data_IF_659562444948
#
_entry.id   IF_659562444948
#
_cell.length_a   1.000
_cell.length_b   1.000
_cell.length_c   1.000
_cell.angle_alpha   90.00
_cell.angle_beta   90.00
_cell.angle_gamma   90.00
#
_symmetry.space_group_name_H-M   'P 1'
#
loop_
_entity.id
_entity.type
_entity.pdbx_description
1 polymer ?
#
# COMPACT_ATOMS: atom_id res chain seq x y z
N UNK A 1 36.23 -67.58 -53.06
CA UNK A 1 36.01 -66.59 -52.36
C UNK A 1 36.52 -65.59 -52.41
N UNK A 2 35.61 -64.33 -52.98
CA UNK A 2 35.97 -63.27 -53.09
C UNK A 2 35.25 -62.23 -51.91
N UNK A 3 36.59 -61.75 -51.18
CA UNK A 3 36.49 -60.49 -49.85
C UNK A 3 35.09 -59.69 -50.16
N UNK A 4 34.80 -59.69 -48.98
CA UNK A 4 33.12 -58.86 -48.93
C UNK A 4 34.05 -57.66 -48.26
N UNK A 5 33.21 -56.55 -48.93
CA UNK A 5 33.20 -55.18 -48.87
C UNK A 5 33.59 -54.60 -47.51
N UNK A 6 34.40 -53.73 -47.00
CA UNK A 6 34.54 -53.02 -45.38
C UNK A 6 34.10 -51.58 -45.56
N UNK A 7 32.91 -51.50 -46.52
CA UNK A 7 31.81 -50.51 -46.36
C UNK A 7 30.83 -50.03 -45.22
N UNK A 8 30.57 -51.24 -44.82
CA UNK A 8 29.26 -51.17 -43.62
C UNK A 8 30.09 -50.74 -42.42
N UNK A 9 31.06 -50.73 -41.53
CA UNK A 9 32.12 -50.78 -40.89
C UNK A 9 31.50 -48.49 -40.87
N UNK A 10 31.94 -48.00 -41.32
CA UNK A 10 32.43 -46.27 -41.80
C UNK A 10 30.90 -45.73 -41.34
N UNK A 11 29.59 -46.65 -42.56
CA UNK A 11 27.78 -45.54 -41.97
C UNK A 11 27.62 -46.33 -40.52
N UNK A 12 28.16 -47.17 -39.76
CA UNK A 12 27.32 -46.93 -38.39
C UNK A 12 28.23 -45.83 -37.74
N UNK A 13 29.50 -45.86 -37.50
CA UNK A 13 30.35 -45.00 -37.04
C UNK A 13 29.78 -43.30 -37.08
N UNK A 14 29.38 -43.03 -38.39
CA UNK A 14 29.08 -42.00 -38.88
C UNK A 14 27.54 -41.79 -38.04
N UNK A 15 26.61 -42.39 -38.41
CA UNK A 15 25.51 -42.63 -37.70
C UNK A 15 25.29 -42.29 -36.22
N UNK A 16 26.45 -43.13 -35.31
CA UNK A 16 26.94 -42.42 -34.18
C UNK A 16 27.61 -41.68 -33.63
N UNK A 17 28.23 -40.82 -34.78
CA UNK A 17 28.34 -39.46 -34.25
C UNK A 17 27.73 -38.60 -34.68
N UNK A 18 26.76 -38.66 -35.51
CA UNK A 18 25.45 -37.91 -35.57
C UNK A 18 24.53 -37.36 -34.77
N UNK A 19 24.30 -38.65 -34.35
CA UNK A 19 23.27 -39.26 -33.44
C UNK A 19 23.68 -38.27 -32.01
N UNK A 20 25.19 -38.70 -31.48
CA UNK A 20 25.51 -37.80 -30.43
C UNK A 20 26.20 -36.60 -30.71
N UNK A 21 25.98 -35.95 -31.99
CA UNK A 21 26.52 -34.33 -32.17
C UNK A 21 25.01 -33.78 -32.09
N UNK A 22 24.45 -34.77 -32.45
CA UNK A 22 22.14 -34.07 -32.14
C UNK A 22 22.16 -33.93 -30.82
N UNK A 23 22.43 -34.89 -30.16
CA UNK A 23 22.43 -34.97 -28.35
C UNK A 23 23.26 -34.05 -28.10
N UNK A 24 24.27 -33.75 -28.06
CA UNK A 24 24.85 -32.66 -27.93
C UNK A 24 24.31 -31.14 -28.14
N UNK A 25 23.67 -31.26 -29.03
CA UNK A 25 23.33 -30.15 -29.44
C UNK A 25 21.86 -29.77 -29.03
N UNK A 26 21.13 -30.63 -28.22
CA UNK A 26 20.05 -30.81 -27.87
C UNK A 26 20.49 -30.52 -25.94
N UNK A 27 21.75 -30.42 -25.57
CA UNK A 27 21.84 -29.79 -24.16
C UNK A 27 22.18 -28.52 -24.09
N UNK A 28 22.35 -27.57 -25.25
CA UNK A 28 22.52 -26.49 -25.28
C UNK A 28 20.80 -25.18 -24.54
N UNK A 29 21.44 -25.30 -23.00
CA UNK A 29 20.01 -24.27 -22.30
C UNK A 29 19.89 -23.25 -22.80
N UNK A 30 18.75 -23.23 -23.43
CA UNK A 30 17.78 -22.10 -24.32
C UNK A 30 17.71 -21.32 -23.12
N UNK A 31 17.56 -20.08 -23.84
CA UNK A 31 17.47 -18.91 -22.59
C UNK A 31 16.06 -18.37 -23.73
N UNK A 32 15.04 -17.78 -22.61
CA UNK A 32 14.23 -16.93 -23.06
C UNK A 32 14.64 -16.01 -21.97
N UNK A 33 14.57 -14.44 -23.04
CA UNK A 33 14.62 -13.12 -22.79
C UNK A 33 13.23 -12.53 -22.60
N UNK A 34 12.60 -12.25 -21.26
CA UNK A 34 11.54 -11.03 -21.67
C UNK A 34 12.13 -10.15 -22.06
N UNK A 35 11.03 -9.45 -22.19
CA UNK A 35 10.99 -7.68 -22.36
C UNK A 35 11.12 -6.92 -21.15
N UNK A 36 12.07 -5.75 -21.19
CA UNK A 36 11.80 -5.10 -19.80
C UNK A 36 10.64 -4.46 -19.53
N UNK A 37 10.01 -4.69 -18.55
CA UNK A 37 8.52 -3.81 -18.24
C UNK A 37 8.05 -3.28 -16.87
N UNK A 38 7.05 -2.45 -16.72
CA UNK A 38 7.28 -1.82 -15.29
C UNK A 38 5.60 -2.04 -14.59
N UNK A 39 5.46 -2.35 -13.61
CA UNK A 39 3.98 -2.40 -12.91
C UNK A 39 4.29 -1.47 -11.65
N UNK A 40 3.02 -0.91 -11.55
CA UNK A 40 2.70 0.30 -10.17
C UNK A 40 2.03 -0.41 -9.95
N UNK A 41 2.18 -0.61 -8.70
CA UNK A 41 1.47 -0.63 -7.16
C UNK A 41 0.71 0.65 -6.54
N UNK A 42 -0.53 1.32 -6.45
CA UNK A 42 -1.08 2.31 -6.32
C UNK A 42 -0.90 2.09 -4.65
N UNK A 43 -0.58 3.19 -4.06
CA UNK A 43 -0.69 3.65 -2.65
C UNK A 43 -2.03 3.10 -1.88
N UNK A 44 -3.38 2.87 -2.51
CA UNK A 44 -4.74 2.07 -1.75
C UNK A 44 -4.32 0.97 -1.86
N UNK A 45 -3.32 0.48 -2.08
CA UNK A 45 -3.12 -1.15 -2.01
C UNK A 45 -2.10 -1.45 -0.66
N UNK A 46 -1.78 -0.51 0.11
CA UNK A 46 -1.41 -0.52 1.56
C UNK A 46 -2.69 -1.09 2.19
N UNK A 47 -3.55 -0.57 2.15
CA UNK A 47 -4.90 -1.14 2.91
C UNK A 47 -5.50 -2.40 1.82
N UNK A 48 -5.66 -2.74 1.20
CA UNK A 48 -6.28 -3.68 0.44
C UNK A 48 -5.95 -5.29 1.29
N UNK A 49 -6.91 -5.75 1.03
CA UNK A 49 -6.97 -7.17 1.70
C UNK A 49 -5.84 -8.09 1.27
N UNK A 50 -5.58 -9.11 2.17
CA UNK A 50 -4.74 -10.22 1.78
C UNK A 50 -4.86 -11.03 0.55
N UNK A 51 -4.34 -11.46 -0.21
CA UNK A 51 -5.03 -12.28 -1.21
C UNK A 51 -5.77 -10.97 -2.36
N UNK A 52 -5.45 -9.94 -2.39
CA UNK A 52 -5.94 -8.88 -3.62
C UNK A 52 -5.35 -8.76 -4.56
N UNK A 53 -5.45 -8.84 -5.64
CA UNK A 53 -4.60 -8.26 -7.12
C UNK A 53 -4.39 -6.91 -6.92
N UNK A 54 -2.90 -6.87 -6.49
CA UNK A 54 -2.35 -5.32 -6.87
C UNK A 54 -1.69 -4.72 -7.63
N UNK A 55 -1.63 -5.62 -9.01
CA UNK A 55 -0.98 -4.88 -10.39
C UNK A 55 -1.13 -6.35 -10.74
N UNK A 56 -1.30 -5.92 -12.18
CA UNK A 56 -1.31 -6.53 -13.40
C UNK A 56 -0.95 -6.18 -14.96
N UNK A 57 0.35 -6.65 -15.79
CA UNK A 57 0.93 -6.32 -16.66
C UNK A 57 -0.09 -6.69 -17.96
N UNK A 58 0.40 -6.29 -19.12
CA UNK A 58 -0.15 -6.64 -20.17
C UNK A 58 0.42 -8.02 -20.94
N UNK A 59 0.33 -8.26 -21.93
CA UNK A 59 1.19 -9.53 -22.57
C UNK A 59 2.53 -8.99 -22.68
N UNK A 60 3.30 -9.66 -21.75
CA UNK A 60 4.96 -9.35 -22.13
C UNK A 60 5.18 -10.43 -23.11
N UNK A 61 6.38 -9.89 -23.88
CA UNK A 61 6.82 -10.65 -25.13
C UNK A 61 8.29 -10.77 -24.62
N UNK A 62 8.84 -12.68 -25.07
CA UNK A 62 9.92 -12.50 -24.92
C UNK A 62 10.87 -13.43 -26.34
N UNK A 63 11.66 -13.62 -26.28
CA UNK A 63 12.48 -14.11 -27.50
C UNK A 63 13.09 -15.05 -27.10
N UNK A 64 12.88 -16.13 -27.65
CA UNK A 64 13.40 -17.74 -27.48
C UNK A 64 14.39 -18.77 -28.57
N UNK A 65 15.38 -19.06 -28.27
CA UNK A 65 15.56 -19.97 -29.18
C UNK A 65 14.67 -21.69 -29.66
N UNK A 66 14.82 -21.99 -30.60
CA UNK A 66 13.99 -23.02 -30.75
C UNK A 66 14.72 -24.36 -30.28
N UNK A 67 13.45 -25.02 -29.84
CA UNK A 67 14.02 -26.85 -28.62
C UNK A 67 13.91 -27.89 -29.86
N UNK A 68 14.35 -28.28 -30.21
CA UNK A 68 13.93 -30.01 -30.30
C UNK A 68 13.51 -30.85 -29.96
N UNK A 69 12.82 -31.46 -30.77
CA UNK A 69 12.03 -32.44 -30.35
C UNK A 69 12.49 -33.29 -29.46
N UNK A 70 11.60 -33.29 -28.25
CA UNK A 70 11.44 -34.06 -26.88
C UNK A 70 10.40 -35.21 -27.55
N UNK A 71 10.31 -36.44 -27.98
CA UNK A 71 9.37 -37.34 -27.79
C UNK A 71 8.67 -37.63 -26.45
N UNK A 72 7.61 -37.84 -26.03
CA UNK A 72 7.35 -38.62 -25.27
C UNK A 72 7.21 -37.93 -23.22
N UNK A 73 8.19 -37.06 -23.48
CA UNK A 73 8.17 -36.40 -22.03
C UNK A 73 7.93 -35.76 -21.37
N UNK A 74 7.40 -35.55 -20.37
CA UNK A 74 6.75 -34.66 -19.18
C UNK A 74 7.24 -33.51 -19.07
N UNK A 75 6.95 -32.39 -19.67
CA UNK A 75 6.91 -31.28 -19.69
C UNK A 75 6.49 -30.50 -18.17
N UNK A 76 7.40 -30.07 -17.59
CA UNK A 76 7.14 -29.03 -16.52
C UNK A 76 7.93 -26.98 -16.24
N UNK A 77 7.03 -26.35 -16.09
CA UNK A 77 7.42 -25.03 -15.72
C UNK A 77 7.08 -24.41 -14.42
N UNK A 78 8.56 -23.90 -14.09
CA UNK A 78 8.13 -23.52 -12.57
C UNK A 78 9.37 -22.26 -12.46
N UNK A 79 8.47 -21.49 -11.40
CA UNK A 79 9.59 -20.25 -11.15
C UNK A 79 10.77 -20.76 -10.17
N UNK A 80 11.86 -20.22 -10.33
CA UNK A 80 13.00 -20.32 -8.96
C UNK A 80 12.55 -19.72 -7.86
N UNK A 81 11.45 -19.06 -7.70
CA UNK A 81 11.29 -18.56 -6.60
C UNK A 81 10.32 -19.87 -5.88
N UNK A 82 10.52 -19.84 -4.18
CA UNK A 82 9.24 -20.37 -3.60
C UNK A 82 7.72 -20.42 -3.95
N UNK A 83 7.20 -21.36 -4.20
CA UNK A 83 5.72 -21.01 -4.01
C UNK A 83 5.02 -20.82 -2.50
N UNK A 84 4.18 -19.45 -2.52
CA UNK A 84 3.58 -18.80 -1.24
C UNK A 84 2.55 -19.67 -0.20
N UNK A 85 2.95 -20.46 0.95
CA UNK A 85 2.15 -21.52 1.21
C UNK A 85 1.01 -20.40 1.87
N UNK A 86 -0.18 -21.16 1.62
CA UNK A 86 -1.47 -20.57 2.52
C UNK A 86 -2.97 -19.95 1.19
N UNK A 87 -3.64 -20.43 1.24
CA UNK A 87 -4.57 -20.91 -0.02
C UNK A 87 -4.75 -19.25 -0.69
N UNK A 88 -4.89 -18.92 -1.56
CA UNK A 88 -5.29 -18.61 -2.95
C UNK A 88 -5.19 -19.37 -3.85
N UNK A 89 -6.05 -19.94 -4.79
CA UNK A 89 -6.08 -20.33 -5.80
C UNK A 89 -5.42 -20.40 -7.03
N UNK A 90 -4.48 -20.65 -7.27
CA UNK A 90 -3.51 -20.60 -8.59
C UNK A 90 -2.20 -19.71 -8.19
N UNK A 91 -1.34 -20.91 -7.66
CA UNK A 91 0.06 -20.78 -7.45
C UNK A 91 0.70 -19.04 -7.69
N UNK A 92 1.04 -18.45 -6.32
CA UNK A 92 1.68 -17.51 -6.26
C UNK A 92 3.64 -17.28 -5.71
N UNK A 93 4.66 -17.15 -6.44
CA UNK A 93 5.73 -17.12 -6.58
C UNK A 93 6.10 -15.88 -5.54
N UNK A 94 7.04 -15.89 -4.46
CA UNK A 94 7.42 -15.19 -3.85
C UNK A 94 8.47 -14.27 -4.81
N UNK A 95 8.26 -12.71 -4.35
CA UNK A 95 8.97 -11.94 -4.95
C UNK A 95 10.05 -11.24 -3.92
N UNK A 96 11.19 -10.97 -4.52
CA UNK A 96 12.60 -9.99 -3.42
C UNK A 96 12.06 -9.09 -2.49
N UNK A 97 10.34 -8.39 -3.01
CA UNK A 97 9.80 -7.81 -2.44
C UNK A 97 8.82 -7.84 -1.52
N UNK A 98 8.53 -7.25 -0.31
CA UNK A 98 7.95 -7.82 0.76
C UNK A 98 6.49 -7.70 0.85
N UNK A 99 5.53 -8.76 0.99
CA UNK A 99 3.87 -8.55 0.71
C UNK A 99 3.78 -8.74 -0.22
N UNK A 100 4.34 -9.25 -1.95
CA UNK A 100 3.84 -9.28 -2.89
C UNK A 100 4.55 -10.87 -3.52
N UNK A 101 3.74 -11.40 -4.19
CA UNK A 101 4.22 -12.37 -4.79
C UNK A 101 3.78 -12.29 -5.88
N UNK A 102 4.16 -13.09 -6.83
CA UNK A 102 3.75 -13.20 -8.44
C UNK A 102 3.08 -13.92 -9.50
N UNK A 103 2.09 -14.01 -9.86
CA UNK A 103 1.44 -14.73 -10.64
C UNK A 103 1.67 -15.20 -12.21
N UNK A 104 2.21 -16.14 -12.54
CA UNK A 104 2.42 -15.94 -14.17
C UNK A 104 1.38 -16.67 -14.97
N UNK A 105 1.58 -16.17 -16.27
CA UNK A 105 0.21 -16.85 -17.08
C UNK A 105 1.07 -17.09 -17.89
N UNK A 106 0.90 -18.65 -18.50
CA UNK A 106 1.29 -18.37 -20.20
C UNK A 106 -0.06 -17.85 -20.94
N UNK A 107 -0.19 -16.82 -22.04
CA UNK A 107 -1.01 -16.39 -22.87
C UNK A 107 -1.52 -17.17 -23.75
N UNK A 108 -0.48 -17.98 -24.42
CA UNK A 108 -0.71 -18.89 -25.31
C UNK A 108 -1.76 -20.22 -25.02
N UNK A 109 -0.98 -20.71 -23.59
CA UNK A 109 -2.00 -21.99 -23.32
C UNK A 109 -3.25 -21.36 -22.31
N UNK A 110 -3.17 -20.01 -21.60
CA UNK A 110 -4.16 -19.76 -20.40
C UNK A 110 -3.55 -20.47 -19.37
N UNK A 111 -2.82 -20.79 -19.14
CA UNK A 111 -1.98 -21.39 -18.39
C UNK A 111 -1.43 -21.07 -17.33
N UNK A 112 -1.82 -20.94 -15.71
CA UNK A 112 -0.76 -20.46 -14.59
C UNK A 112 0.74 -21.36 -14.37
N UNK A 113 1.46 -21.24 -13.80
CA UNK A 113 2.67 -21.48 -13.38
C UNK A 113 2.59 -21.99 -11.89
N UNK A 114 2.98 -22.89 -11.63
CA UNK A 114 3.63 -24.28 -12.45
C UNK A 114 2.70 -24.70 -13.14
N UNK A 115 3.25 -25.35 -14.20
CA UNK A 115 2.95 -26.16 -14.99
C UNK A 115 2.89 -27.03 -15.06
N UNK A 116 2.31 -28.48 -14.55
CA UNK A 116 2.72 -29.78 -14.73
C UNK A 116 1.98 -30.49 -15.30
N UNK A 117 2.42 -30.94 -15.74
CA UNK A 117 1.51 -32.53 -16.78
C UNK A 117 0.89 -31.99 -18.09
N UNK A 118 2.16 -31.82 -19.42
CA UNK A 118 1.74 -31.44 -20.63
C UNK A 118 2.37 -33.16 -20.83
N UNK A 119 1.84 -34.27 -21.19
CA UNK A 119 2.60 -35.19 -21.92
C UNK A 119 2.62 -35.05 -23.73
N UNK A 120 3.23 -34.49 -23.72
CA UNK A 120 3.74 -34.06 -25.84
C UNK A 120 4.94 -34.03 -26.30
N UNK A 121 4.63 -34.12 -27.90
CA UNK A 121 6.09 -33.55 -28.15
C UNK A 121 6.32 -31.68 -27.87
N UNK A 122 7.63 -31.58 -27.18
CA UNK A 122 7.85 -30.09 -27.18
C UNK A 122 8.70 -29.82 -28.18
N UNK A 123 7.88 -29.52 -29.26
CA UNK A 123 8.62 -28.70 -30.38
C UNK A 123 8.72 -27.00 -30.53
N UNK A 124 9.32 -26.51 -29.89
CA UNK A 124 9.57 -24.76 -29.87
C UNK A 124 10.19 -24.21 -30.99
N UNK A 125 9.64 -23.72 -32.10
CA UNK A 125 10.52 -23.25 -33.07
C UNK A 125 11.01 -21.88 -32.41
N UNK A 126 11.93 -21.35 -33.08
CA UNK A 126 12.69 -20.27 -32.33
C UNK A 126 11.24 -18.91 -32.89
N UNK A 127 11.49 -18.45 -31.73
CA UNK A 127 10.11 -17.13 -31.99
C UNK A 127 9.52 -16.02 -30.49
N UNK A 128 8.77 -15.81 -30.38
CA UNK A 128 8.24 -15.13 -29.57
C UNK A 128 7.30 -15.81 -28.69
N UNK A 129 7.41 -15.86 -27.12
CA UNK A 129 6.42 -16.26 -26.13
C UNK A 129 5.48 -15.18 -25.77
N UNK A 130 4.71 -15.18 -25.19
CA UNK A 130 3.87 -14.19 -24.50
C UNK A 130 3.54 -14.39 -23.29
N UNK A 131 3.85 -13.93 -22.03
CA UNK A 131 2.92 -14.02 -21.06
C UNK A 131 2.98 -13.29 -20.25
N UNK A 132 1.64 -12.89 -18.97
CA UNK A 132 1.28 -12.10 -18.30
C UNK A 132 1.30 -12.29 -16.91
N UNK A 133 1.48 -10.97 -16.06
CA UNK A 133 2.01 -11.57 -14.90
C UNK A 133 1.16 -10.44 -14.02
N UNK A 134 0.72 -11.01 -12.59
CA UNK A 134 -0.31 -10.76 -11.07
C UNK A 134 0.29 -10.71 -10.05
N UNK A 135 0.56 -9.43 -9.64
CA UNK A 135 1.13 -9.20 -8.44
C UNK A 135 -0.09 -9.25 -7.29
N UNK A 136 0.27 -9.79 -6.51
CA UNK A 136 -1.17 -10.32 -5.35
C UNK A 136 -0.47 -9.96 -3.88
N UNK A 137 -1.01 -9.15 -2.87
CA UNK A 137 -1.13 -8.98 -1.68
C UNK A 137 -0.73 -9.73 -0.85
N UNK A 138 0.10 -10.50 -0.20
CA UNK A 138 0.64 -11.39 0.79
C UNK A 138 0.72 -10.53 2.10
N UNK A 139 1.09 -9.63 2.51
CA UNK A 139 1.18 -8.99 4.07
C UNK A 139 1.52 -7.13 3.19
N UNK A 140 2.20 -6.98 4.87
CA UNK A 140 2.29 -5.25 4.35
C UNK A 140 3.73 -5.34 3.33
N UNK A 141 3.04 -4.04 2.31
CA UNK A 141 3.50 -3.51 0.94
C UNK A 141 5.36 -3.27 1.60
N UNK A 142 6.20 -3.57 1.33
CA UNK A 142 7.93 -3.39 1.11
C UNK A 142 7.92 -2.04 -0.27
N UNK A 143 9.40 -1.33 -0.36
CA UNK A 143 9.94 -0.78 -1.19
C UNK A 143 9.76 -1.19 -2.77
N UNK A 144 9.53 -0.69 -3.86
CA UNK A 144 9.73 -1.42 -5.20
C UNK A 144 11.04 -1.21 -5.69
N UNK A 145 11.42 -2.63 -6.28
CA UNK A 145 12.85 -2.46 -6.87
C UNK A 145 12.67 -3.37 -8.51
N UNK A 146 13.51 -3.48 -9.12
CA UNK A 146 14.00 -3.85 -10.22
C UNK A 146 14.31 -5.33 -10.22
N UNK A 147 13.50 -6.45 -10.65
CA UNK A 147 14.18 -7.94 -10.73
C UNK A 147 15.01 -7.81 -12.14
N UNK A 148 16.38 -8.36 -11.93
CA UNK A 148 16.68 -8.73 -13.05
C UNK A 148 17.32 -10.24 -12.91
N UNK A 149 17.95 -10.89 -14.13
CA UNK A 149 18.19 -12.40 -14.10
C UNK A 149 17.21 -13.25 -14.03
N UNK A 150 17.42 -14.51 -13.53
CA UNK A 150 16.75 -15.67 -13.57
C UNK A 150 15.52 -15.67 -12.76
N UNK A 151 14.60 -16.44 -13.40
CA UNK A 151 13.30 -16.01 -12.48
C UNK A 151 12.66 -17.39 -12.78
N UNK A 152 12.83 -18.14 -14.16
CA UNK A 152 12.16 -19.69 -13.82
C UNK A 152 13.11 -20.72 -14.99
N UNK A 153 12.62 -22.16 -14.39
CA UNK A 153 13.01 -22.90 -14.89
C UNK A 153 12.01 -23.70 -15.97
N UNK A 154 12.17 -24.40 -17.30
CA UNK A 154 11.23 -25.36 -17.64
C UNK A 154 12.68 -26.70 -18.25
N UNK A 155 11.92 -27.79 -17.76
CA UNK A 155 12.22 -28.68 -17.58
C UNK A 155 11.68 -30.18 -18.21
N UNK A 156 12.09 -30.75 -18.67
CA UNK A 156 11.33 -32.13 -19.47
C UNK A 156 12.15 -33.34 -18.65
N UNK A 157 10.93 -34.26 -18.33
CA UNK A 157 10.98 -35.97 -18.09
C UNK A 157 11.14 -36.57 -18.44
N UNK A 158 12.17 -37.23 -19.59
CA UNK A 158 11.99 -38.43 -20.19
C UNK A 158 12.91 -40.15 -19.52
N UNK A 159 12.06 -40.98 -19.26
CA UNK A 159 12.43 -42.39 -18.74
C UNK A 159 13.41 -41.71 -17.35
N UNK A 160 12.66 -41.03 -16.27
CA UNK A 160 13.10 -40.72 -15.37
C UNK A 160 14.59 -39.65 -14.67
N UNK A 161 14.82 -39.33 -16.46
CA UNK A 161 16.11 -37.88 -16.04
C UNK A 161 15.31 -37.18 -16.37
N UNK A 162 15.84 -35.71 -15.28
CA UNK A 162 15.29 -34.51 -15.46
C UNK A 162 15.91 -33.88 -16.68
N UNK A 163 16.19 -33.21 -17.20
CA UNK A 163 17.25 -32.34 -18.26
C UNK A 163 16.48 -30.68 -18.02
N UNK A 164 17.25 -30.33 -17.62
CA UNK A 164 16.66 -28.76 -18.00
C UNK A 164 16.76 -28.42 -19.51
N UNK A 165 15.76 -27.55 -20.40
CA UNK A 165 15.64 -27.32 -21.87
C UNK A 165 15.91 -25.73 -21.62
N UNK A 166 15.14 -25.16 -21.20
CA UNK A 166 14.93 -23.40 -20.82
C UNK A 166 15.33 -22.74 -19.55
N UNK A 167 15.61 -21.38 -19.53
CA UNK A 167 15.43 -20.64 -18.79
C UNK A 167 15.02 -19.29 -18.99
N UNK A 168 14.06 -18.94 -17.88
CA UNK A 168 13.77 -17.38 -18.33
C UNK A 168 14.26 -16.71 -17.52
N UNK A 169 14.85 -15.38 -17.71
CA UNK A 169 14.92 -14.19 -17.93
C UNK A 169 14.65 -12.79 -17.64
N UNK A 170 14.77 -12.27 -16.29
CA UNK A 170 14.03 -10.64 -16.95
C UNK A 170 15.26 -10.08 -17.05
N UNK A 171 15.06 -9.36 -18.60
CA UNK A 171 15.64 -8.34 -18.86
C UNK A 171 15.72 -6.85 -17.72
N UNK A 172 14.43 -6.59 -17.29
CA UNK A 172 14.55 -5.64 -16.45
C UNK A 172 12.99 -5.40 -16.58
N UNK A 173 12.68 -6.04 -15.27
CA UNK A 173 11.19 -6.12 -14.54
C UNK A 173 10.82 -4.86 -13.06
N UNK A 174 10.30 -4.02 -13.40
CA UNK A 174 10.62 -2.79 -12.23
C UNK A 174 9.11 -3.00 -11.41
N UNK A 175 9.04 -3.26 -10.32
CA UNK A 175 7.81 -3.13 -9.72
C UNK A 175 7.53 -1.66 -8.86
N UNK A 176 6.96 -0.78 -8.90
CA UNK A 176 6.96 0.67 -8.24
C UNK A 176 6.05 0.48 -7.34
N UNK A 177 6.36 0.45 -5.73
CA UNK A 177 5.34 0.42 -5.27
C UNK A 177 5.28 1.73 -4.54
N UNK A 178 4.01 2.67 -4.70
CA UNK A 178 4.02 4.23 -3.86
C UNK A 178 3.94 3.89 -3.03
N UNK A 179 4.02 4.90 -1.82
CA UNK A 179 4.35 5.09 -0.35
C UNK A 179 2.78 5.05 0.08
N UNK A 180 2.90 4.21 1.02
CA UNK A 180 1.74 4.02 2.23
C UNK A 180 1.44 5.44 2.14
N UNK A 181 -0.15 5.99 2.26
CA UNK A 181 -0.63 7.41 2.45
C UNK A 181 -0.61 7.81 4.00
N UNK A 182 0.07 8.75 4.73
CA UNK A 182 0.49 9.69 5.91
C UNK A 182 -0.67 10.23 6.05
N UNK A 183 -1.31 9.91 6.91
CA UNK A 183 -2.88 10.98 7.28
C UNK A 183 -2.41 12.17 7.55
N UNK A 184 -2.82 12.93 6.87
CA UNK A 184 -2.53 14.72 7.11
C UNK A 184 -4.18 15.69 7.31
N UNK A 185 -3.79 16.64 8.07
CA UNK A 185 -5.25 17.81 8.03
C UNK A 185 -4.64 19.13 8.28
N UNK A 186 -5.03 19.92 7.48
CA UNK A 186 -4.93 21.01 8.08
C UNK A 186 -6.09 22.13 8.82
N UNK A 187 -5.92 23.15 9.60
CA UNK A 187 -6.96 23.66 10.36
C UNK A 187 -6.61 25.43 10.65
N UNK A 188 -7.80 25.66 10.81
CA UNK A 188 -7.34 27.02 10.98
C UNK A 188 -8.39 28.02 11.92
N UNK A 189 -8.22 28.71 12.45
CA UNK A 189 -9.64 29.52 13.49
C UNK A 189 -9.66 31.13 12.94
N UNK A 190 -10.85 31.48 13.07
CA UNK A 190 -11.68 32.48 12.47
C UNK A 190 -13.19 33.02 12.97
N UNK A 191 -13.00 33.99 13.81
CA UNK A 191 -11.74 34.89 14.03
C UNK A 191 -10.46 34.53 14.73
N UNK A 192 -9.33 34.91 14.60
CA UNK A 192 -8.16 34.81 15.57
C UNK A 192 -7.82 35.93 15.92
N UNK A 193 -8.09 36.74 16.80
CA UNK A 193 -8.85 35.97 18.20
C UNK A 193 -10.27 36.18 18.14
N UNK A 194 -10.82 35.35 19.01
CA UNK A 194 -12.35 35.12 19.01
C UNK A 194 -12.66 36.59 20.41
N UNK A 195 -13.40 37.33 19.70
CA UNK A 195 -13.87 38.61 20.48
C UNK A 195 -15.11 37.94 21.06
N UNK A 196 -15.11 37.83 22.76
CA UNK A 196 -16.45 37.52 22.83
C UNK A 196 -17.21 38.83 23.32
N UNK A 197 -16.94 40.11 22.83
CA UNK A 197 -17.89 41.31 23.01
C UNK A 197 -17.75 41.82 24.46
N UNK A 198 -18.32 43.19 24.37
CA UNK A 198 -18.78 44.04 25.47
C UNK A 198 -19.82 43.51 26.07
N UNK A 199 -20.11 43.34 27.62
CA UNK A 199 -20.78 42.59 28.51
C UNK A 199 -21.34 44.33 29.68
N UNK A 200 -22.61 44.39 29.69
CA UNK A 200 -22.40 45.21 31.10
C UNK A 200 -22.83 44.25 32.18
N UNK A 201 -21.85 44.57 33.26
CA UNK A 201 -21.95 43.90 34.66
C UNK A 201 -23.37 43.42 35.58
N UNK A 202 -24.64 44.03 35.04
CA UNK A 202 -25.39 43.60 35.50
C UNK A 202 -26.33 42.64 34.37
N UNK A 203 -25.40 41.65 33.78
CA UNK A 203 -25.76 40.73 33.10
C UNK A 203 -25.11 39.27 34.00
N UNK A 204 -24.62 40.15 34.48
CA UNK A 204 -23.57 39.02 35.84
C UNK A 204 -24.44 39.44 37.14
N UNK A 205 -25.50 38.12 37.43
CA UNK A 205 -26.23 38.64 38.77
C UNK A 205 -25.94 37.43 39.76
N UNK A 206 -25.50 36.44 39.46
CA UNK A 206 -24.40 35.68 40.74
C UNK A 206 -23.94 34.65 39.90
N UNK A 207 -23.11 33.82 40.99
CA UNK A 207 -22.49 32.82 40.48
C UNK A 207 -23.00 31.73 39.42
N UNK A 208 -22.30 31.51 38.10
CA UNK A 208 -23.50 30.77 37.08
C UNK A 208 -24.04 31.62 36.43
N UNK A 209 -23.95 32.57 36.76
CA UNK A 209 -24.59 33.84 35.42
C UNK A 209 -23.47 33.36 34.28
N UNK A 210 -24.12 34.01 33.25
CA UNK A 210 -23.55 34.00 31.29
C UNK A 210 -24.15 34.97 30.39
N UNK A 211 -23.12 35.25 29.51
CA UNK A 211 -23.50 36.15 28.69
C UNK A 211 -23.86 35.04 27.18
N UNK A 212 -24.51 35.88 26.52
CA UNK A 212 -24.86 34.79 25.18
C UNK A 212 -23.85 34.08 24.66
N UNK A 213 -24.25 33.06 23.78
CA UNK A 213 -23.15 32.35 23.80
C UNK A 213 -22.52 33.27 22.04
N UNK A 214 -21.45 32.62 21.72
CA UNK A 214 -20.26 33.18 20.73
C UNK A 214 -20.27 32.31 20.13
N UNK A 215 -20.16 32.54 18.62
CA UNK A 215 -19.20 30.83 17.58
C UNK A 215 -17.88 31.17 18.04
N UNK A 216 -17.25 29.73 18.02
CA UNK A 216 -15.71 29.72 17.97
C UNK A 216 -15.44 28.98 16.56
N UNK A 217 -14.99 29.05 15.73
CA UNK A 217 -14.70 27.89 14.41
C UNK A 217 -13.81 28.26 14.17
N UNK A 218 -13.23 26.28 14.50
CA UNK A 218 -12.09 25.65 14.13
C UNK A 218 -12.39 25.14 12.56
N UNK A 219 -11.83 25.49 11.82
CA UNK A 219 -12.36 25.22 10.07
C UNK A 219 -11.06 24.52 9.86
N UNK A 220 -11.45 23.58 9.31
CA UNK A 220 -11.21 22.32 8.20
C UNK A 220 -10.26 23.18 7.34
N UNK A 221 -9.01 23.21 6.59
CA UNK A 221 -8.31 23.19 5.45
C UNK A 221 -8.13 22.09 4.57
N UNK A 222 -9.26 21.14 4.86
CA UNK A 222 -8.95 19.60 4.30
C UNK A 222 -8.02 18.63 4.91
N UNK A 223 -8.01 16.90 4.54
CA UNK A 223 -7.63 16.24 5.05
C UNK A 223 -7.45 15.52 4.16
N UNK A 224 -6.48 14.79 3.88
CA UNK A 224 -6.39 13.46 2.83
C UNK A 224 -6.75 12.32 2.77
N UNK A 225 -7.13 11.54 1.84
CA UNK A 225 -7.80 10.39 2.05
C UNK A 225 -7.74 9.20 3.05
N UNK A 226 -6.14 9.12 3.58
CA UNK A 226 -5.79 8.08 4.63
C UNK A 226 -6.59 9.09 5.83
N UNK A 227 -7.04 9.83 6.35
CA UNK A 227 -7.42 10.37 7.42
C UNK A 227 -8.48 10.13 7.91
N UNK A 228 -8.78 9.29 8.64
CA UNK A 228 -9.91 8.49 9.15
C UNK A 228 -10.66 9.32 10.21
N UNK A 229 -9.60 9.81 11.02
CA UNK A 229 -10.02 10.34 12.46
C UNK A 229 -9.37 11.83 13.03
N UNK A 230 -9.96 12.94 13.33
CA UNK A 230 -9.82 14.04 13.90
C UNK A 230 -9.33 13.96 15.17
N UNK A 231 -8.65 13.98 16.02
CA UNK A 231 -8.66 14.40 17.52
C UNK A 231 -8.26 15.79 18.24
N UNK A 232 -8.96 16.58 18.68
CA UNK A 232 -9.09 17.74 19.49
C UNK A 232 -8.51 17.14 20.50
N UNK A 233 -7.43 18.27 21.43
CA UNK A 233 -7.37 18.84 22.61
C UNK A 233 -7.11 20.27 22.75
N UNK A 234 -7.94 20.61 24.26
CA UNK A 234 -8.02 21.90 24.45
C UNK A 234 -6.96 22.47 26.15
N UNK A 235 -6.06 22.79 25.70
CA UNK A 235 -5.13 23.13 26.98
C UNK A 235 -4.98 24.92 27.36
N UNK A 236 -5.09 24.78 28.47
CA UNK A 236 -5.19 26.49 29.25
C UNK A 236 -5.61 26.08 30.44
N UNK A 237 -5.32 27.76 31.21
CA UNK A 237 -5.51 27.73 32.74
C UNK A 237 -6.66 27.38 33.30
N UNK A 238 -7.09 26.33 33.58
CA UNK A 238 -8.23 26.20 34.66
C UNK A 238 -9.02 27.54 35.45
N UNK A 239 -10.04 27.90 35.60
CA UNK A 239 -10.14 28.92 36.46
C UNK A 239 -10.48 28.09 37.77
N UNK A 240 -10.21 28.89 39.10
CA UNK A 240 -9.60 28.59 40.34
C UNK A 240 -10.68 27.95 40.86
N UNK A 241 -11.72 29.14 40.84
CA UNK A 241 -13.16 28.70 41.54
C UNK A 241 -14.22 27.46 40.89
N UNK A 242 -13.88 27.32 39.50
CA UNK A 242 -14.28 26.74 38.91
C UNK A 242 -13.72 25.89 37.71
N UNK A 243 -12.93 24.68 37.93
CA UNK A 243 -11.68 23.89 37.01
C UNK A 243 -12.44 23.28 35.61
N UNK A 244 -13.78 23.48 35.61
CA UNK A 244 -14.77 23.47 34.22
C UNK A 244 -14.61 24.78 33.16
N UNK A 245 -13.93 25.44 33.26
CA UNK A 245 -14.10 27.15 32.85
C UNK A 245 -12.55 27.31 32.38
N UNK A 246 -12.41 28.22 31.75
CA UNK A 246 -10.46 28.66 31.24
C UNK A 246 -10.28 29.53 31.89
N UNK A 247 -9.82 29.78 32.63
CA UNK A 247 -9.43 31.14 33.44
C UNK A 247 -8.90 32.47 32.05
N UNK A 248 -10.02 33.77 32.85
CA UNK A 248 -9.22 35.10 32.18
C UNK A 248 -7.60 35.61 32.55
N UNK A 249 -6.46 35.47 31.79
CA UNK A 249 -5.26 34.92 32.92
C UNK A 249 -4.76 36.93 32.32
N UNK A 250 -5.62 37.81 31.29
CA UNK A 250 -4.57 39.16 31.22
C UNK A 250 -5.25 40.12 31.58
N UNK A 251 -5.25 41.40 31.58
CA UNK A 251 -5.98 42.19 31.99
C UNK A 251 -7.01 42.20 33.42
N UNK A 252 -7.37 43.14 33.93
CA UNK A 252 -8.10 43.77 35.09
C UNK A 252 -9.43 42.61 35.35
N UNK A 253 -10.47 42.28 34.52
CA UNK A 253 -11.43 41.47 34.45
C UNK A 253 -10.79 40.63 36.10
N UNK A 254 -12.12 40.60 36.78
CA UNK A 254 -12.23 39.27 37.91
C UNK A 254 -13.53 38.83 38.18
N UNK A 255 -13.79 37.54 38.45
CA UNK A 255 -14.99 36.81 38.79
C UNK A 255 -15.74 36.51 37.76
N UNK A 256 -14.91 36.34 36.47
CA UNK A 256 -15.55 35.22 35.49
C UNK A 256 -14.44 34.13 34.63
N UNK A 257 -15.12 33.54 34.18
CA UNK A 257 -14.63 32.47 33.49
C UNK A 257 -15.04 31.96 32.08
N UNK A 258 -14.50 31.44 31.28
CA UNK A 258 -14.78 31.09 30.09
C UNK A 258 -15.00 30.43 29.98
N UNK A 259 -16.50 29.60 29.41
CA UNK A 259 -16.84 28.59 29.21
C UNK A 259 -16.58 28.45 27.56
N UNK A 260 -16.16 27.16 27.11
CA UNK A 260 -16.06 26.63 26.04
C UNK A 260 -16.98 25.29 25.86
N UNK A 261 -17.97 25.61 24.28
CA UNK A 261 -18.85 23.92 24.40
C UNK A 261 -18.78 23.56 22.96
N UNK A 262 -18.66 22.28 22.62
CA UNK A 262 -19.59 22.05 21.02
C UNK A 262 -20.70 22.24 21.10
N UNK A 263 -21.41 23.27 19.93
CA UNK A 263 -22.60 23.12 19.98
C UNK A 263 -23.83 22.01 20.20
N UNK A 264 -23.29 20.61 20.60
CA UNK A 264 -23.97 19.68 20.89
C UNK A 264 -23.93 19.78 22.08
N UNK A 265 -23.59 20.67 22.98
CA UNK A 265 -23.94 20.90 24.55
C UNK A 265 -22.58 20.04 25.71
N UNK A 266 -21.50 19.26 24.57
CA UNK A 266 -20.33 18.98 25.39
C UNK A 266 -19.22 20.43 25.59
N UNK A 267 -19.17 19.98 27.58
CA UNK A 267 -18.58 21.20 27.40
C UNK A 267 -17.05 20.95 27.07
N UNK A 268 -16.10 21.61 26.98
CA UNK A 268 -14.74 21.40 26.96
C UNK A 268 -14.42 22.26 28.33
N UNK A 269 -13.28 21.21 28.42
CA UNK A 269 -12.80 21.58 29.95
C UNK A 269 -11.66 21.61 29.72
N UNK A 270 -10.55 22.78 30.57
CA UNK A 270 -9.03 22.71 30.54
C UNK A 270 -8.23 21.97 30.43
N UNK A 271 -7.99 21.41 29.77
CA UNK A 271 -6.44 19.84 29.90
C UNK A 271 -7.76 19.02 30.10
N UNK A 272 -8.45 18.79 29.44
CA UNK A 272 -9.31 17.89 29.36
C UNK A 272 -9.31 16.92 28.42
N UNK A 273 -10.36 16.21 28.47
CA UNK A 273 -10.69 14.69 27.98
C UNK A 273 -10.23 15.24 25.86
N UNK A 274 -9.49 14.39 25.45
CA UNK A 274 -9.48 14.54 23.80
C UNK A 274 -10.97 14.64 23.18
N UNK A 275 -11.23 15.15 21.88
CA UNK A 275 -12.52 14.89 21.32
C UNK A 275 -12.08 14.38 20.16
N UNK A 276 -13.31 13.11 19.76
CA UNK A 276 -12.98 12.84 18.47
C UNK A 276 -13.95 13.49 17.39
N UNK A 277 -13.61 13.72 16.14
CA UNK A 277 -14.67 13.75 15.06
C UNK A 277 -14.02 13.03 13.89
N UNK A 278 -15.08 13.24 12.60
CA UNK A 278 -14.99 13.07 11.92
C UNK A 278 -14.13 13.51 10.75
N UNK A 279 -13.23 13.47 10.25
CA UNK A 279 -12.74 14.35 9.07
C UNK A 279 -13.87 15.11 8.47
N UNK A 280 -13.57 16.48 8.73
CA UNK A 280 -14.09 17.62 7.62
C UNK A 280 -13.97 17.69 6.47
N UNK A 281 -14.58 18.10 5.02
CA UNK A 281 -13.97 18.91 3.88
C UNK A 281 -13.44 20.16 4.34
N UNK A 282 -12.55 20.27 3.43
CA UNK A 282 -11.82 22.10 3.54
C UNK A 282 -13.39 23.01 3.57
N UNK A 283 -13.03 24.30 4.21
CA UNK A 283 -14.14 24.87 4.56
C UNK A 283 -15.47 24.82 5.62
N UNK A 284 -15.27 23.18 6.07
CA UNK A 284 -16.44 23.16 6.81
C UNK A 284 -15.53 23.05 8.60
N UNK A 285 -16.93 23.70 9.04
CA UNK A 285 -16.44 24.04 10.74
C UNK A 285 -16.67 23.17 11.58
N UNK A 286 -15.51 22.77 12.72
CA UNK A 286 -15.80 22.12 13.84
C UNK A 286 -16.66 22.72 14.92
N UNK A 287 -18.18 22.44 15.29
CA UNK A 287 -18.42 23.66 15.74
C UNK A 287 -18.48 23.73 17.09
N UNK A 288 -17.86 24.89 17.52
CA UNK A 288 -17.83 25.15 19.04
C UNK A 288 -18.46 26.48 19.30
N UNK A 289 -18.66 26.84 20.67
CA UNK A 289 -18.70 28.07 20.85
C UNK A 289 -18.75 28.68 22.39
N UNK A 290 -18.52 30.03 22.83
CA UNK A 290 -17.64 30.10 23.79
C UNK A 290 -18.72 31.58 24.41
N UNK A 291 -18.73 31.63 25.97
CA UNK A 291 -19.44 32.94 26.47
C UNK A 291 -18.58 32.94 28.01
N UNK A 292 -18.63 34.61 28.61
CA UNK A 292 -18.51 34.46 29.84
C UNK A 292 -19.13 33.88 30.98
N UNK A 293 -18.72 32.80 32.02
CA UNK A 293 -19.66 32.85 33.47
C UNK A 293 -18.96 33.54 33.94
N UNK A 294 -19.98 33.55 34.71
CA UNK A 294 -19.62 34.30 36.75
C UNK A 294 -19.03 33.40 37.22
N UNK A 295 -17.81 33.18 38.11
CA UNK A 295 -17.14 32.44 38.80
C UNK A 295 -17.42 32.87 40.34
N UNK A 296 -17.37 34.30 40.74
CA UNK A 296 -17.05 35.00 42.05
C UNK A 296 -18.63 35.75 42.44
N UNK A 297 -18.67 36.09 43.71
CA UNK A 297 -19.87 36.54 43.91
C UNK A 297 -20.17 37.69 43.14
N UNK A 298 -18.97 38.63 43.26
CA UNK A 298 -18.73 40.18 42.37
C UNK A 298 -17.51 39.75 41.46
N UNK A 299 -17.89 40.59 40.65
CA UNK A 299 -17.73 41.08 39.20
C UNK A 299 -16.38 42.41 39.17
N UNK A 300 -15.10 42.02 39.17
CA UNK A 300 -14.85 43.78 38.50
C UNK A 300 -14.66 44.00 37.07
N UNK A 301 -15.44 45.17 36.89
CA UNK A 301 -15.04 45.59 35.71
C UNK A 301 -13.76 46.05 34.69
N UNK A 302 -13.48 45.75 33.33
CA UNK A 302 -12.07 45.72 32.95
C UNK A 302 -12.17 44.89 31.78
N UNK A 303 -10.94 44.99 31.13
CA UNK A 303 -10.65 44.24 30.13
C UNK A 303 -9.78 42.65 30.34
N UNK A 304 -10.25 41.62 29.31
CA UNK A 304 -8.87 40.63 29.53
C UNK A 304 -9.19 39.60 28.64
N UNK A 305 -8.31 38.87 29.14
CA UNK A 305 -8.00 38.10 27.32
C UNK A 305 -7.23 36.51 28.08
N UNK A 306 -7.67 35.49 27.54
CA UNK A 306 -6.85 34.35 27.93
C UNK A 306 -5.86 33.35 26.79
N UNK A 307 -5.16 32.88 26.67
CA UNK A 307 -4.33 32.03 25.92
C UNK A 307 -4.86 30.52 25.55
N UNK A 308 -5.90 29.99 24.92
CA UNK A 308 -6.28 28.11 24.30
C UNK A 308 -5.48 28.01 23.38
N UNK A 309 -4.32 26.71 23.84
CA UNK A 309 -4.26 26.25 22.90
C UNK A 309 -4.85 24.95 22.46
N UNK A 310 -4.96 24.94 21.05
CA UNK A 310 -5.61 23.86 20.45
C UNK A 310 -4.65 22.46 19.81
N UNK A 311 -4.28 21.39 20.37
CA UNK A 311 -3.91 20.44 19.84
C UNK A 311 -4.44 19.43 19.05
N UNK A 312 -4.06 19.24 17.87
CA UNK A 312 -4.40 18.11 16.74
C UNK A 312 -3.89 16.95 16.55
N UNK A 313 -4.46 15.88 16.58
CA UNK A 313 -4.23 14.51 16.11
C UNK A 313 -4.61 13.99 15.17
N UNK A 314 -4.43 13.04 14.39
CA UNK A 314 -5.40 12.72 13.18
C UNK A 314 -4.13 11.15 13.16
N UNK A 315 -5.38 10.12 12.14
CA UNK A 315 -5.01 8.66 11.97
C UNK A 315 -5.88 8.14 11.21
#
# INVERSE_FOLDING_TARGET
MAPLNGGFFHVIAALSLAVLSFCAQAQQQRRLDLDAFTMNVAATAHSAAVGAVIGASNRIGGNHDGMAAHPGGRYAIASTYPLVNGSIAGQCYATPIQGICMRVMDVGNAAHWPIENTSGWLTTPPGRSFYSFTLIKTGPLGVGRTLTGLYGRATVSDTGTITQVRSFYFRGFTINVAAEPVPTCGFRLAPNPVNLGLHDTRTFTGVGATTPWLPLNVISEGCNAATTQVHMTWRGTADANNNGLFRVTTGDIRGVGIEVQRTTGAAIVPNGARQTWTPAANGVNYPHRARFRQTLPTITQGTGSTAITIGFTYN
#
